data_IF_423666519046
#
_entry.id   IF_423666519046
#
_cell.length_a   1.000
_cell.length_b   1.000
_cell.length_c   1.000
_cell.angle_alpha   90.00
_cell.angle_beta   90.00
_cell.angle_gamma   90.00
#
_symmetry.space_group_name_H-M   'P 1'
#
loop_
_entity.id
_entity.type
_entity.pdbx_description
1 polymer ?
#
# COMPACT_ATOMS: atom_id res chain seq x y z
N UNK A 1 10.45 -10.51 -26.01
CA UNK A 1 9.00 -10.33 -26.66
C UNK A 1 8.10 -10.41 -25.48
N UNK A 2 7.80 -8.92 -25.40
CA UNK A 2 7.02 -8.57 -24.33
C UNK A 2 5.38 -8.44 -24.47
N UNK A 3 4.29 -9.18 -24.20
CA UNK A 3 3.23 -9.25 -24.51
C UNK A 3 2.59 -8.49 -23.22
N UNK A 4 1.88 -7.01 -24.23
CA UNK A 4 1.14 -6.06 -23.18
C UNK A 4 -0.45 -6.99 -23.38
N UNK A 5 -0.73 -7.64 -22.27
CA UNK A 5 -2.18 -7.83 -21.83
C UNK A 5 -2.74 -7.09 -21.02
N UNK A 6 -4.02 -7.00 -21.92
CA UNK A 6 -5.27 -6.17 -21.33
C UNK A 6 -6.47 -7.06 -20.89
N UNK A 7 -6.99 -7.20 -19.58
CA UNK A 7 -8.70 -7.60 -19.23
C UNK A 7 -9.27 -7.16 -20.01
N UNK A 8 -10.22 -7.45 -20.88
CA UNK A 8 -11.44 -7.29 -21.55
C UNK A 8 -12.76 -8.03 -20.46
N UNK A 9 -13.75 -7.60 -20.04
CA UNK A 9 -14.58 -8.67 -20.07
C UNK A 9 -14.01 -9.80 -18.93
N UNK A 10 -13.15 -10.05 -18.46
CA UNK A 10 -12.68 -11.20 -17.58
C UNK A 10 -11.84 -11.88 -18.82
N UNK A 11 -11.94 -11.81 -20.15
CA UNK A 11 -10.44 -12.62 -20.72
C UNK A 11 -9.59 -11.94 -21.40
N UNK A 12 -8.31 -12.29 -20.54
CA UNK A 12 -7.26 -11.76 -21.17
C UNK A 12 -6.53 -11.95 -22.40
N UNK A 13 -6.65 -10.66 -23.17
CA UNK A 13 -5.77 -10.81 -24.83
C UNK A 13 -4.74 -9.98 -24.91
N UNK A 14 -4.11 -10.45 -25.74
CA UNK A 14 -2.81 -10.04 -26.37
C UNK A 14 -3.24 -8.69 -27.03
N UNK A 15 -2.59 -7.11 -26.55
CA UNK A 15 -3.11 -6.19 -27.25
C UNK A 15 -2.27 -5.48 -28.26
N UNK A 16 -0.86 -6.11 -27.74
CA UNK A 16 0.38 -5.38 -28.64
C UNK A 16 1.35 -6.54 -28.16
N UNK A 17 2.27 -6.97 -28.89
CA UNK A 17 3.74 -7.60 -28.84
C UNK A 17 4.71 -6.46 -29.16
N UNK A 18 6.00 -6.15 -28.28
CA UNK A 18 7.08 -5.72 -28.53
C UNK A 18 8.13 -6.09 -28.11
N UNK A 19 8.77 -5.46 -28.75
CA UNK A 19 10.30 -6.31 -29.36
C UNK A 19 11.33 -5.44 -29.14
N UNK A 20 12.09 -5.59 -27.61
CA UNK A 20 13.24 -4.92 -27.96
C UNK A 20 15.06 -5.41 -28.23
N UNK A 21 15.89 -4.31 -28.74
CA UNK A 21 16.96 -4.84 -28.77
C UNK A 21 17.96 -5.03 -27.89
N UNK A 22 17.17 -3.88 -26.92
CA UNK A 22 18.63 -3.77 -25.53
C UNK A 22 17.55 -3.60 -24.86
N UNK A 23 18.11 -3.94 -23.37
CA UNK A 23 17.75 -3.85 -22.03
C UNK A 23 17.00 -2.62 -21.61
N UNK A 24 18.18 -1.57 -22.12
CA UNK A 24 17.49 0.21 -21.35
C UNK A 24 16.43 0.51 -22.20
N UNK A 25 15.85 0.07 -23.44
CA UNK A 25 14.62 0.57 -24.67
C UNK A 25 13.39 -0.17 -23.71
N UNK A 26 13.81 -1.39 -23.51
CA UNK A 26 12.48 -1.76 -22.33
C UNK A 26 12.38 -1.21 -21.14
N UNK A 27 13.22 -0.78 -20.05
CA UNK A 27 13.38 0.01 -19.12
C UNK A 27 12.94 1.54 -19.51
N UNK A 28 12.82 2.16 -20.47
CA UNK A 28 12.39 3.22 -20.50
C UNK A 28 11.35 3.08 -21.17
N UNK A 29 10.99 2.26 -22.00
CA UNK A 29 9.23 1.84 -22.36
C UNK A 29 8.60 1.69 -20.96
N UNK A 30 8.46 1.01 -20.11
CA UNK A 30 8.60 0.56 -19.02
C UNK A 30 7.74 1.59 -18.17
N UNK A 31 9.12 2.22 -18.05
CA UNK A 31 9.34 3.71 -16.90
C UNK A 31 8.01 4.83 -17.75
N UNK A 32 8.12 5.00 -18.97
CA UNK A 32 6.99 5.76 -19.78
C UNK A 32 5.65 5.36 -19.61
N UNK A 33 5.91 4.10 -19.49
CA UNK A 33 3.69 3.88 -19.06
C UNK A 33 3.72 4.25 -18.31
N UNK A 34 4.49 3.20 -17.05
CA UNK A 34 4.24 3.98 -15.82
C UNK A 34 3.84 5.26 -15.62
N UNK A 35 4.51 6.04 -16.05
CA UNK A 35 4.12 7.64 -16.13
C UNK A 35 2.70 8.07 -17.10
N UNK A 36 2.39 7.32 -17.83
CA UNK A 36 1.37 7.44 -18.82
C UNK A 36 0.02 7.37 -17.88
N UNK A 37 0.39 6.02 -17.60
CA UNK A 37 -0.56 5.49 -16.11
C UNK A 37 -0.71 6.43 -14.90
N UNK A 38 -0.23 7.75 -14.68
CA UNK A 38 0.14 8.88 -13.74
C UNK A 38 0.90 8.11 -12.40
N UNK A 39 1.58 6.77 -12.74
CA UNK A 39 2.67 6.39 -11.78
C UNK A 39 3.66 7.15 -11.92
N UNK A 40 4.41 7.35 -10.70
CA UNK A 40 5.59 8.44 -10.30
C UNK A 40 6.91 7.90 -9.41
N UNK A 41 8.06 8.23 -9.80
CA UNK A 41 9.03 7.57 -8.50
C UNK A 41 8.71 8.71 -7.63
N UNK A 42 9.44 8.65 -6.34
CA UNK A 42 8.95 9.54 -5.51
C UNK A 42 10.39 9.44 -4.92
N UNK A 43 10.98 10.51 -3.90
CA UNK A 43 12.59 10.17 -3.09
C UNK A 43 11.75 10.42 -1.62
N UNK A 44 11.89 10.04 -0.85
CA UNK A 44 12.47 9.88 0.58
C UNK A 44 12.94 11.49 1.18
N UNK A 45 12.57 12.36 1.70
CA UNK A 45 13.14 13.13 1.98
C UNK A 45 14.44 13.40 3.40
N UNK A 46 14.21 11.95 3.94
CA UNK A 46 14.67 11.46 5.11
C UNK A 46 16.13 10.16 4.74
N UNK A 47 15.77 9.71 4.07
CA UNK A 47 16.94 8.43 3.43
C UNK A 47 17.22 7.83 2.12
N UNK A 48 16.71 9.29 1.18
CA UNK A 48 16.58 9.48 -0.07
C UNK A 48 16.25 8.07 -0.77
N UNK A 49 15.89 7.15 -0.42
CA UNK A 49 15.23 6.27 -1.15
C UNK A 49 13.82 6.55 -1.44
N UNK A 50 13.97 5.85 -3.42
CA UNK A 50 13.28 6.34 -4.33
C UNK A 50 11.91 4.70 -3.98
N UNK A 51 10.74 5.01 -3.57
CA UNK A 51 9.40 4.59 -4.08
C UNK A 51 8.38 4.60 -5.13
N UNK A 52 7.85 3.89 -5.91
CA UNK A 52 7.69 3.83 -6.85
C UNK A 52 6.08 4.03 -6.36
N UNK A 53 4.93 5.15 -6.28
CA UNK A 53 3.77 5.74 -6.58
C UNK A 53 2.58 5.09 -7.49
N UNK A 54 1.75 4.22 -7.41
CA UNK A 54 0.85 3.93 -8.26
C UNK A 54 -0.34 5.13 -8.25
N UNK A 55 -0.24 5.58 -7.66
CA UNK A 55 -1.41 6.41 -7.16
C UNK A 55 -1.55 7.45 -6.63
N UNK A 56 -2.28 8.92 -7.23
CA UNK A 56 -2.43 10.31 -7.06
C UNK A 56 -2.24 10.73 -5.56
N UNK A 57 -1.91 9.45 -4.65
CA UNK A 57 -1.50 10.12 -3.18
C UNK A 57 -0.01 11.15 -2.64
N UNK A 58 -0.37 11.70 -1.86
CA UNK A 58 0.91 12.62 -1.86
C UNK A 58 2.04 12.07 -0.50
N UNK A 59 2.68 10.93 -0.75
CA UNK A 59 3.30 10.32 0.07
C UNK A 59 4.47 10.50 0.35
N UNK A 60 5.17 11.69 1.14
CA UNK A 60 6.15 12.20 1.74
C UNK A 60 7.40 11.30 1.92
N UNK A 61 7.36 10.29 2.49
CA UNK A 61 8.08 9.54 3.18
C UNK A 61 7.92 8.02 2.99
N UNK A 62 8.96 7.09 2.86
CA UNK A 62 8.89 5.96 2.58
C UNK A 62 8.23 5.03 4.02
N UNK A 63 7.93 4.52 3.92
CA UNK A 63 7.23 3.60 4.76
C UNK A 63 7.84 2.23 5.47
N UNK A 64 9.09 1.84 5.26
CA UNK A 64 10.05 1.02 5.26
C UNK A 64 11.19 1.72 6.94
N UNK A 65 11.15 0.63 7.81
CA UNK A 65 12.08 1.03 9.01
C UNK A 65 13.51 1.52 8.35
N UNK A 66 14.67 3.15 8.98
CA UNK A 66 15.03 3.50 8.94
C UNK A 66 16.25 3.06 9.52
N UNK A 67 17.46 2.34 8.64
CA UNK A 67 18.54 1.87 9.16
C UNK A 67 19.31 2.30 10.34
N UNK A 68 19.51 3.61 10.06
CA UNK A 68 20.05 4.95 11.28
C UNK A 68 19.21 4.71 12.35
N UNK A 69 17.92 5.00 12.70
CA UNK A 69 16.99 5.46 13.55
C UNK A 69 16.03 4.22 14.09
N UNK A 70 16.19 3.39 13.39
CA UNK A 70 15.40 2.52 14.12
C UNK A 70 13.95 1.89 13.95
N UNK A 71 13.60 3.03 13.11
CA UNK A 71 11.62 3.41 13.19
C UNK A 71 11.75 3.87 11.51
N UNK A 72 10.37 4.13 10.87
CA UNK A 72 10.25 4.61 10.04
C UNK A 72 10.41 6.18 9.49
N UNK A 73 10.36 6.81 8.49
CA UNK A 73 10.60 7.95 7.89
C UNK A 73 9.78 8.84 8.11
N UNK A 74 8.27 8.43 8.10
CA UNK A 74 7.00 8.96 8.26
C UNK A 74 7.11 9.47 9.84
N UNK A 75 7.56 8.48 10.67
CA UNK A 75 7.36 8.49 12.48
C UNK A 75 8.67 9.60 12.73
N UNK A 76 9.53 9.84 12.25
CA UNK A 76 10.90 10.87 12.13
C UNK A 76 10.49 12.00 12.06
N UNK A 77 9.56 12.27 10.71
CA UNK A 77 8.65 13.51 10.34
C UNK A 77 7.82 13.81 11.69
N UNK A 78 7.34 13.48 12.30
CA UNK A 78 6.50 13.43 13.47
C UNK A 78 7.35 14.06 14.81
N UNK A 79 8.14 13.38 14.88
CA UNK A 79 9.31 13.15 16.06
C UNK A 79 10.52 14.49 15.93
N UNK A 80 10.40 15.69 15.84
CA UNK A 80 11.47 16.37 15.91
C UNK A 80 12.69 16.39 16.83
N UNK A 81 12.79 15.70 17.91
CA UNK A 81 13.32 15.53 18.97
C UNK A 81 14.04 14.74 18.31
N UNK A 82 14.13 13.31 16.92
CA UNK A 82 14.71 12.18 17.06
C UNK A 82 16.20 13.13 15.71
N UNK A 83 15.72 14.12 14.84
CA UNK A 83 16.86 14.66 14.05
C UNK A 83 17.01 16.10 14.50
N UNK A 84 16.64 16.58 15.42
CA UNK A 84 16.68 18.02 15.56
C UNK A 84 16.34 19.23 14.76
N UNK A 85 15.39 18.63 13.53
CA UNK A 85 15.01 19.27 12.48
C UNK A 85 13.22 19.12 12.68
N UNK A 86 12.80 20.84 12.30
CA UNK A 86 11.13 20.10 11.80
C UNK A 86 11.17 19.48 10.01
N UNK A 87 10.23 18.84 10.06
CA UNK A 87 9.50 18.03 8.69
C UNK A 87 8.08 18.36 8.51
N UNK A 88 7.73 17.93 7.48
CA UNK A 88 6.56 18.51 7.04
C UNK A 88 5.94 16.79 7.41
N UNK A 89 4.92 16.94 8.44
CA UNK A 89 4.33 15.76 8.53
C UNK A 89 3.48 15.36 7.92
N UNK A 90 3.60 13.94 7.06
CA UNK A 90 2.73 12.90 6.08
C UNK A 90 1.20 12.89 7.15
N UNK A 91 0.29 13.74 6.07
CA UNK A 91 -0.96 13.55 6.23
C UNK A 91 -1.13 11.62 6.55
N UNK A 92 -2.48 12.22 6.96
CA UNK A 92 -2.62 10.52 7.79
C UNK A 92 -3.44 9.48 6.61
N UNK A 93 -4.03 10.47 5.88
CA UNK A 93 -4.63 10.04 4.71
C UNK A 93 -4.00 9.53 3.63
N UNK A 94 -2.52 9.54 3.42
CA UNK A 94 -1.22 9.48 2.54
C UNK A 94 -0.62 8.18 3.02
N UNK A 95 -0.86 7.93 4.41
CA UNK A 95 -0.48 6.62 4.54
C UNK A 95 -0.30 5.60 4.01
N UNK A 96 0.82 4.41 4.02
CA UNK A 96 -0.24 3.65 2.89
C UNK A 96 -0.88 2.26 3.67
N UNK A 97 -0.72 2.29 5.18
CA UNK A 97 -1.12 1.80 6.22
C UNK A 97 -2.60 2.03 6.22
N UNK A 98 -2.72 3.51 6.34
CA UNK A 98 -4.19 3.96 6.65
C UNK A 98 -4.98 3.42 5.49
N UNK A 99 -4.48 4.35 3.97
CA UNK A 99 -5.22 3.44 2.88
C UNK A 99 -5.67 2.28 2.95
N UNK A 100 -4.64 1.19 3.36
CA UNK A 100 -5.45 -0.31 3.25
C UNK A 100 -6.24 -0.04 4.07
N UNK A 101 -6.33 -0.52 5.30
CA UNK A 101 -7.12 -0.23 6.36
C UNK A 101 -8.68 0.77 5.70
N UNK A 102 -8.54 1.59 5.15
CA UNK A 102 -9.78 2.48 4.81
C UNK A 102 -9.88 1.45 3.57
N UNK A 103 -9.25 1.01 2.88
CA UNK A 103 -10.15 -0.03 1.72
C UNK A 103 -10.30 -1.44 2.13
N UNK A 104 -10.10 -1.93 3.13
CA UNK A 104 -10.47 -3.00 3.98
C UNK A 104 -12.45 -2.39 4.48
N UNK A 105 -11.65 -1.55 5.76
CA UNK A 105 -13.54 -0.72 6.00
C UNK A 105 -14.64 -0.80 5.11
N UNK A 106 -13.95 -0.19 3.87
CA UNK A 106 -14.83 0.09 3.00
C UNK A 106 -15.40 -1.79 2.52
N UNK A 107 -14.67 -1.87 1.91
CA UNK A 107 -15.03 -3.49 1.34
C UNK A 107 -15.78 -4.34 2.24
N UNK A 108 -15.45 -3.82 3.61
CA UNK A 108 -16.42 -5.22 5.05
C UNK A 108 -17.96 -4.14 4.81
N UNK A 109 -17.59 -3.25 4.66
CA UNK A 109 -19.18 -2.19 4.56
C UNK A 109 -20.12 -2.63 3.65
N UNK A 110 -18.92 -2.76 1.75
CA UNK A 110 -20.18 -3.10 0.83
C UNK A 110 -20.43 -4.62 0.86
N UNK A 111 -19.65 -5.23 1.71
CA UNK A 111 -19.87 -6.83 2.06
C UNK A 111 -21.18 -7.06 2.41
N UNK A 112 -21.17 -6.13 3.88
CA UNK A 112 -22.46 -6.15 4.84
C UNK A 112 -23.56 -5.38 4.09
N UNK A 113 -23.52 -4.65 3.11
CA UNK A 113 -24.96 -4.00 2.30
C UNK A 113 -25.09 -5.29 1.18
N UNK A 114 -24.03 -6.01 0.55
CA UNK A 114 -24.64 -6.84 -0.08
C UNK A 114 -25.31 -8.59 0.40
N UNK A 115 -25.53 -8.24 2.00
CA UNK A 115 -25.64 -9.51 2.64
C UNK A 115 -24.73 -11.31 2.35
N UNK A 116 -23.06 -10.42 2.04
CA UNK A 116 -22.85 -11.51 1.42
C UNK A 116 -21.84 -12.28 2.70
N UNK A 117 -21.84 -11.57 4.18
CA UNK A 117 -21.49 -11.88 5.55
C UNK A 117 -22.64 -11.19 6.33
N UNK A 118 -22.78 -11.95 7.36
CA UNK A 118 -23.53 -11.82 8.74
C UNK A 118 -23.15 -10.38 9.44
N UNK A 119 -24.04 -9.31 9.80
CA UNK A 119 -23.63 -8.38 10.32
C UNK A 119 -22.74 -8.48 11.74
N UNK A 120 -23.03 -9.95 12.74
CA UNK A 120 -21.93 -10.30 13.63
C UNK A 120 -20.18 -10.66 12.84
N UNK A 121 -20.34 -11.33 11.89
CA UNK A 121 -18.85 -11.48 11.00
C UNK A 121 -18.61 -10.30 10.56
N UNK A 122 -18.97 -9.28 9.90
CA UNK A 122 -18.77 -7.82 9.86
C UNK A 122 -18.37 -6.67 10.63
N UNK A 123 -18.66 -7.18 11.83
CA UNK A 123 -18.79 -6.47 13.03
C UNK A 123 -16.99 -7.18 13.42
N UNK A 124 -17.07 -8.53 13.87
CA UNK A 124 -15.74 -8.95 14.32
C UNK A 124 -15.07 -8.63 13.48
N UNK A 125 -15.14 -8.92 11.88
CA UNK A 125 -14.15 -8.34 10.49
C UNK A 125 -13.55 -6.48 10.75
N UNK A 126 -14.55 -5.87 11.36
CA UNK A 126 -14.30 -4.49 11.69
C UNK A 126 -13.40 -4.98 12.76
N UNK A 127 -13.31 -5.38 13.99
CA UNK A 127 -12.62 -4.85 15.06
C UNK A 127 -11.20 -5.98 14.48
N UNK A 128 -11.09 -6.59 13.53
CA UNK A 128 -9.74 -7.37 13.29
C UNK A 128 -9.02 -6.68 12.91
N UNK A 129 -9.82 -5.38 11.49
CA UNK A 129 -8.61 -4.26 11.10
C UNK A 129 -8.65 -3.65 11.45
N UNK A 130 -8.96 -2.82 12.58
CA UNK A 130 -9.14 -2.14 13.78
C UNK A 130 -7.82 -2.28 14.97
N UNK A 131 -7.21 -3.33 14.84
CA UNK A 131 -6.52 -4.10 16.03
C UNK A 131 -5.29 -3.71 15.29
N UNK A 132 -5.64 -4.53 13.74
CA UNK A 132 -4.31 -4.59 13.08
C UNK A 132 -3.72 -3.43 12.34
N UNK A 133 -4.85 -2.36 12.26
CA UNK A 133 -3.64 -1.00 12.25
C UNK A 133 -3.10 -0.69 13.21
N UNK A 134 -3.83 -0.64 14.65
CA UNK A 134 -3.53 -0.48 15.36
C UNK A 134 -2.03 -0.60 15.97
N UNK A 135 -2.19 -2.24 16.16
CA UNK A 135 -0.58 -2.75 16.06
C UNK A 135 0.48 -2.57 15.24
N UNK A 136 0.03 -2.05 13.97
CA UNK A 136 0.97 -1.13 12.99
C UNK A 136 1.45 -0.02 13.02
N UNK A 137 0.86 1.00 14.17
CA UNK A 137 1.51 2.20 14.28
C UNK A 137 1.81 1.94 15.66
N UNK A 138 2.26 1.44 16.17
CA UNK A 138 2.88 0.73 17.77
C UNK A 138 4.47 0.24 16.95
N UNK A 139 3.93 -1.07 16.64
CA UNK A 139 4.83 -1.99 16.22
C UNK A 139 5.48 -1.99 14.83
N UNK A 140 6.45 -1.47 14.21
CA UNK A 140 7.14 -1.02 13.14
C UNK A 140 7.72 -2.35 12.39
N UNK A 141 8.03 -3.37 13.24
CA UNK A 141 8.60 -4.65 12.37
C UNK A 141 7.18 -5.76 11.66
N UNK A 142 6.26 -5.68 12.74
CA UNK A 142 4.77 -5.98 12.37
C UNK A 142 4.43 -5.32 10.96
N UNK A 143 4.31 -4.00 10.62
CA UNK A 143 3.77 -3.36 10.02
C UNK A 143 4.49 -3.35 9.16
N UNK A 144 5.91 -3.80 8.86
CA UNK A 144 6.45 -3.89 8.17
C UNK A 144 6.31 -5.27 6.57
N UNK A 145 6.41 -6.44 8.17
CA UNK A 145 6.52 -7.73 7.53
C UNK A 145 5.10 -8.78 7.35
N UNK A 146 4.42 -8.09 8.21
CA UNK A 146 3.08 -8.43 8.43
C UNK A 146 1.81 -8.39 8.09
N UNK A 147 1.49 -6.70 8.51
CA UNK A 147 0.48 -5.91 8.07
C UNK A 147 -0.12 -6.52 7.19
N UNK A 148 0.10 -5.91 5.87
CA UNK A 148 -0.28 -6.04 4.79
C UNK A 148 -0.60 -7.93 4.21
N UNK A 149 -0.27 -8.77 4.59
CA UNK A 149 -0.71 -10.40 5.23
C UNK A 149 -1.81 -10.51 6.02
N UNK A 150 -1.94 -9.98 7.34
CA UNK A 150 -3.00 -10.05 8.04
C UNK A 150 -4.23 -9.32 7.54
N UNK A 151 -4.41 -8.10 6.91
CA UNK A 151 -5.29 -7.19 6.03
C UNK A 151 -5.87 -7.83 4.83
N UNK A 152 -5.27 -9.12 3.92
CA UNK A 152 -5.87 -9.60 3.61
C UNK A 152 -7.32 -9.92 3.55
N UNK A 153 -8.46 -9.55 2.42
CA UNK A 153 -9.41 -9.98 2.92
C UNK A 153 -10.25 -11.52 3.36
N UNK A 154 -9.67 -12.72 2.55
CA UNK A 154 -10.18 -13.72 2.91
C UNK A 154 -9.77 -13.86 4.26
N UNK A 155 -8.34 -13.95 4.30
CA UNK A 155 -7.84 -14.26 6.31
C UNK A 155 -8.62 -13.46 7.29
N UNK A 156 -9.35 -11.75 7.08
CA UNK A 156 -9.77 -11.51 7.76
C UNK A 156 -11.07 -12.27 7.62
N UNK A 157 -11.97 -12.01 6.93
CA UNK A 157 -12.96 -13.20 7.19
C UNK A 157 -13.11 -14.71 7.73
N UNK A 158 -12.20 -15.66 7.17
CA UNK A 158 -11.69 -16.81 7.91
C UNK A 158 -11.44 -16.42 9.27
N UNK A 159 -10.91 -16.04 9.86
CA UNK A 159 -10.94 -15.40 11.22
C UNK A 159 -12.10 -14.54 12.09
N UNK A 160 -12.79 -13.81 10.98
CA UNK A 160 -13.98 -12.97 11.88
C UNK A 160 -15.26 -14.12 11.91
N UNK A 161 -14.68 -15.76 11.13
CA UNK A 161 -15.62 -16.84 10.94
C UNK A 161 -15.34 -17.48 12.09
N UNK A 162 -14.39 -17.72 13.05
CA UNK A 162 -13.59 -18.40 13.63
C UNK A 162 -14.75 -18.01 15.40
N UNK A 163 -14.90 -18.86 15.85
CA UNK A 163 -16.09 -18.74 17.03
C UNK A 163 -15.12 -18.17 18.37
#
# INVERSE_FOLDING_TARGET
MIPVVESENGTSKIFRKVYYNYLKDFLMTDLFEGYIHGHYLWRCDICDRYFFMTTARNQLYCSTVNKKYGVPCSYIAKHPEVTKRKMKKQRKSDSPYYVLWKNRYDSIRKNKSLSKYSANVSAKAKELIDYYFNLANVDFDYAENQYEKDMELSKIYEEAMKD
#
